data_IF_206822849328
#
_entry.id   IF_206822849328
#
_cell.length_a   1.000
_cell.length_b   1.000
_cell.length_c   1.000
_cell.angle_alpha   90.00
_cell.angle_beta   90.00
_cell.angle_gamma   90.00
#
_symmetry.space_group_name_H-M   'P 1'
#
loop_
_entity.id
_entity.type
_entity.pdbx_description
1 polymer ?
#
# COMPACT_ATOMS: atom_id res chain seq x y z
N UNK A 1 -0.93 -0.37 16.51
CA UNK A 1 -1.25 -0.90 15.80
C UNK A 1 -1.23 -2.66 16.28
N UNK A 2 -2.38 -3.37 15.88
CA UNK A 2 -2.33 -4.94 16.61
C UNK A 2 -1.72 -5.91 15.90
N UNK A 3 -1.23 -6.62 16.35
CA UNK A 3 -1.15 -8.00 15.60
C UNK A 3 -1.60 -9.20 16.45
N UNK A 4 -1.90 -10.25 15.86
CA UNK A 4 -2.47 -11.37 15.92
C UNK A 4 -1.52 -12.29 16.30
N UNK A 5 -1.75 -13.63 17.68
CA UNK A 5 -1.17 -14.31 17.87
C UNK A 5 0.17 -15.11 16.63
N UNK A 6 -0.38 -15.20 15.34
CA UNK A 6 0.86 -15.78 14.44
C UNK A 6 1.32 -14.95 13.86
N UNK A 7 1.58 -13.05 14.79
CA UNK A 7 2.27 -11.94 14.09
C UNK A 7 1.99 -11.48 12.92
N UNK A 8 0.82 -11.70 12.54
CA UNK A 8 -0.02 -11.04 11.48
C UNK A 8 -0.60 -9.54 11.78
N UNK A 9 -0.21 -8.16 11.33
CA UNK A 9 -0.87 -7.24 11.36
C UNK A 9 -2.69 -7.25 10.89
N UNK A 10 -3.36 -6.96 11.87
CA UNK A 10 -4.52 -6.69 11.29
C UNK A 10 -5.55 -5.57 11.75
N UNK A 11 -4.90 -4.79 12.49
CA UNK A 11 -4.94 -3.46 12.27
C UNK A 11 -3.98 -1.95 12.36
N UNK A 12 -3.96 -1.29 11.25
CA UNK A 12 -3.75 0.06 11.93
C UNK A 12 -4.15 1.04 11.87
N UNK A 13 -3.93 2.42 12.51
CA UNK A 13 -4.48 3.70 13.00
C UNK A 13 -3.83 4.17 12.72
N UNK A 14 -3.47 5.55 12.55
CA UNK A 14 -2.89 6.36 11.84
C UNK A 14 -3.63 8.08 11.45
N UNK A 15 -2.65 9.02 12.19
CA UNK A 15 -2.94 10.47 11.85
C UNK A 15 -2.39 10.88 10.55
N UNK A 16 -3.28 12.10 9.62
CA UNK A 16 -2.29 12.41 8.58
C UNK A 16 -2.05 13.86 8.76
N UNK A 17 -0.63 14.37 8.01
CA UNK A 17 -0.07 15.93 8.49
C UNK A 17 -1.38 16.66 8.89
N UNK A 18 -2.69 16.59 8.13
CA UNK A 18 -3.96 17.56 8.59
C UNK A 18 -4.20 17.29 9.63
N UNK A 19 -4.54 16.26 10.14
CA UNK A 19 -5.53 15.43 11.75
C UNK A 19 -5.96 14.62 11.29
N UNK A 20 -6.41 14.07 9.80
CA UNK A 20 -7.09 13.25 9.79
C UNK A 20 -7.11 11.75 10.05
N UNK A 21 -7.97 11.20 10.82
CA UNK A 21 -7.64 9.68 11.67
C UNK A 21 -7.56 8.97 10.27
N UNK A 22 -6.74 7.76 10.39
CA UNK A 22 -7.31 7.20 9.13
C UNK A 22 -6.94 5.76 10.31
N UNK A 23 -8.09 4.59 10.02
CA UNK A 23 -8.09 3.18 10.16
C UNK A 23 -7.83 1.95 8.85
N UNK A 24 -7.10 0.96 9.63
CA UNK A 24 -6.92 -0.03 8.31
C UNK A 24 -7.38 -1.04 8.99
N UNK A 25 -8.26 -1.99 8.47
CA UNK A 25 -8.28 -3.50 9.31
C UNK A 25 -8.37 -4.07 8.02
N UNK A 26 -7.22 -5.27 8.39
CA UNK A 26 -6.63 -6.48 7.89
C UNK A 26 -7.74 -7.73 7.88
N UNK A 27 -8.26 -8.49 7.14
CA UNK A 27 -8.86 -9.28 7.00
C UNK A 27 -8.15 -10.41 6.24
N UNK A 28 -8.72 -11.67 6.31
CA UNK A 28 -8.33 -12.69 5.39
C UNK A 28 -6.99 -12.98 4.90
N UNK A 29 -6.02 -12.97 5.77
CA UNK A 29 -4.37 -12.91 5.32
C UNK A 29 -4.30 -14.03 4.74
N UNK A 30 -4.35 -14.07 3.33
CA UNK A 30 -3.64 -15.27 2.87
C UNK A 30 -2.01 -15.35 2.81
N UNK A 31 -1.60 -16.76 2.85
CA UNK A 31 -0.06 -16.62 3.02
C UNK A 31 0.40 -18.13 1.82
N UNK A 32 1.74 -17.36 1.68
CA UNK A 32 1.81 -18.55 0.66
C UNK A 32 1.35 -18.70 -0.62
N UNK A 33 1.25 -17.56 -1.61
CA UNK A 33 0.52 -17.69 -2.66
C UNK A 33 1.49 -17.33 -2.97
N UNK A 34 1.35 -18.01 -4.65
CA UNK A 34 2.21 -17.88 -5.87
C UNK A 34 1.76 -16.30 -6.54
N UNK A 35 2.38 -15.33 -6.54
CA UNK A 35 2.39 -14.14 -7.31
C UNK A 35 2.72 -14.05 -8.56
N UNK A 36 1.88 -14.09 -9.42
CA UNK A 36 2.01 -14.05 -11.24
C UNK A 36 3.16 -12.90 -11.30
N UNK A 37 3.91 -13.07 -12.23
CA UNK A 37 5.09 -12.27 -12.71
C UNK A 37 4.49 -10.55 -13.14
N UNK A 38 5.11 -9.34 -12.35
CA UNK A 38 4.76 -8.36 -12.65
C UNK A 38 3.40 -8.06 -11.78
N UNK A 39 3.15 -8.50 -10.80
CA UNK A 39 2.22 -8.22 -9.63
C UNK A 39 2.28 -6.72 -8.71
N UNK A 40 3.86 -6.94 -9.07
CA UNK A 40 3.84 -5.26 -8.43
C UNK A 40 4.07 -4.43 -9.27
N UNK A 41 4.42 -4.42 -10.72
CA UNK A 41 4.78 -3.46 -12.12
C UNK A 41 3.04 -2.78 -11.92
N UNK A 42 3.29 -1.26 -12.19
CA UNK A 42 2.44 -0.29 -12.43
C UNK A 42 2.58 -0.20 -14.10
N UNK A 43 1.43 0.03 -14.94
CA UNK A 43 1.23 -0.35 -16.30
C UNK A 43 0.63 0.98 -16.29
N UNK A 44 0.60 2.28 -16.52
CA UNK A 44 -0.16 3.39 -16.68
C UNK A 44 -1.24 2.76 -17.60
N UNK A 45 -2.32 2.90 -18.03
CA UNK A 45 -3.63 3.18 -19.25
C UNK A 45 -2.56 4.10 -19.81
N UNK A 46 -3.31 4.06 -21.34
CA UNK A 46 -2.49 4.90 -22.35
C UNK A 46 -2.74 5.89 -22.64
N UNK A 47 -3.70 6.42 -21.38
CA UNK A 47 -4.52 7.81 -22.25
C UNK A 47 -3.64 8.63 -20.30
N UNK A 48 -3.57 7.99 -19.12
CA UNK A 48 -3.19 8.14 -18.44
C UNK A 48 -2.26 9.36 -18.63
N UNK A 49 -2.45 10.96 -17.99
CA UNK A 49 -1.57 12.09 -17.98
C UNK A 49 -0.64 10.81 -16.73
N UNK A 50 1.13 10.90 -17.05
CA UNK A 50 1.76 10.36 -16.02
C UNK A 50 2.38 12.49 -15.47
N UNK A 51 1.90 12.42 -14.05
CA UNK A 51 2.93 13.61 -13.33
C UNK A 51 3.91 12.72 -12.72
N UNK A 52 5.37 13.11 -13.06
CA UNK A 52 6.59 12.91 -12.26
C UNK A 52 6.39 14.25 -11.25
N UNK A 53 6.60 13.38 -10.05
CA UNK A 53 6.97 13.92 -9.09
C UNK A 53 8.83 15.13 -8.98
N UNK A 54 8.12 16.57 -9.17
CA UNK A 54 9.07 17.30 -9.22
C UNK A 54 10.53 17.07 -8.20
N UNK A 55 10.38 16.30 -6.94
CA UNK A 55 11.15 16.21 -5.65
C UNK A 55 11.94 14.76 -6.09
N UNK A 56 11.99 14.23 -7.45
CA UNK A 56 12.43 12.72 -7.53
C UNK A 56 13.06 13.13 -9.06
N UNK A 57 13.07 14.48 -9.55
CA UNK A 57 13.34 14.53 -10.69
C UNK A 57 14.97 14.57 -11.43
N UNK A 58 15.34 15.35 -9.96
CA UNK A 58 16.88 15.41 -10.20
C UNK A 58 17.59 13.68 -9.80
N UNK A 59 18.36 13.28 -11.20
CA UNK A 59 19.36 12.59 -10.76
C UNK A 59 20.08 12.87 -12.47
#
# INVERSE_FOLDING_TARGET
>A
MWVNEQYFITKAAGETANGKNITIEIKNINTKVDLKKGFFKYDPPSNARIIKNPMLAEE
#
